data_IF_557493644548
#
_entry.id   IF_557493644548
#
_cell.length_a   1.000
_cell.length_b   1.000
_cell.length_c   1.000
_cell.angle_alpha   90.00
_cell.angle_beta   90.00
_cell.angle_gamma   90.00
#
_symmetry.space_group_name_H-M   'P 1'
#
loop_
_entity.id
_entity.type
_entity.pdbx_description
1 polymer ?
#
# COMPACT_ATOMS: atom_id res chain seq x y z
N UNK A 1 -7.22 26.58 -2.44
CA UNK A 1 -5.97 25.93 -1.52
C UNK A 1 -5.76 24.28 -1.98
N UNK A 2 -4.90 23.63 -2.98
CA UNK A 2 -5.18 22.76 -2.91
C UNK A 2 -3.79 21.95 -2.01
N UNK A 3 -4.53 21.12 -1.14
CA UNK A 3 -3.45 19.95 0.07
C UNK A 3 -3.15 18.58 -1.13
N UNK A 4 -2.07 18.59 -1.21
CA UNK A 4 -1.19 17.14 -0.98
C UNK A 4 -0.89 16.35 -0.19
N UNK A 5 -1.04 15.24 -0.08
CA UNK A 5 -0.63 14.40 0.84
C UNK A 5 0.27 13.46 0.58
N UNK A 6 1.53 13.49 1.27
CA UNK A 6 2.50 12.71 0.78
C UNK A 6 3.56 11.94 1.64
N UNK A 7 4.37 11.12 1.80
CA UNK A 7 4.85 10.75 2.66
C UNK A 7 6.44 11.25 2.42
N UNK A 8 7.23 11.57 3.25
CA UNK A 8 8.70 12.04 3.53
C UNK A 8 9.69 10.80 3.62
N UNK A 9 10.36 10.66 2.88
CA UNK A 9 11.31 9.04 2.59
C UNK A 9 12.79 9.61 3.36
N UNK A 10 12.52 10.87 4.09
CA UNK A 10 14.02 11.98 4.60
C UNK A 10 15.16 12.63 3.26
N UNK A 11 14.43 11.42 2.46
CA UNK A 11 14.90 12.89 1.11
C UNK A 11 13.84 13.25 0.05
N UNK A 12 13.00 12.68 -0.36
CA UNK A 12 12.11 13.34 -1.18
C UNK A 12 10.58 13.13 -0.59
N UNK A 13 9.55 14.14 -1.13
CA UNK A 13 8.12 13.80 -0.78
C UNK A 13 7.65 13.09 -2.06
N UNK A 14 6.81 12.02 -1.83
CA UNK A 14 6.48 11.27 -2.65
C UNK A 14 4.94 11.58 -2.25
N UNK A 15 3.93 12.03 -3.38
CA UNK A 15 2.86 12.64 -3.67
C UNK A 15 1.74 11.12 -3.44
N UNK A 16 0.99 10.58 -2.42
CA UNK A 16 -0.02 9.64 -2.39
C UNK A 16 -1.42 9.95 -3.96
N UNK A 17 -0.93 10.62 -4.36
CA UNK A 17 -2.31 10.96 -5.83
C UNK A 17 -1.02 11.81 -7.04
N UNK A 18 -1.26 11.52 -8.21
CA UNK A 18 -0.81 11.43 -9.13
C UNK A 18 -1.17 13.04 -9.65
N UNK A 19 -0.12 13.97 -9.44
CA UNK A 19 -0.37 15.64 -9.74
C UNK A 19 -0.18 15.85 -11.73
N UNK A 20 -1.24 16.58 -11.86
CA UNK A 20 -1.25 16.59 -13.07
C UNK A 20 -1.15 18.50 -13.35
N UNK A 21 -0.16 19.06 -12.33
CA UNK A 21 0.29 20.23 -12.31
C UNK A 21 1.46 20.49 -13.64
N UNK A 22 0.79 21.40 -14.86
CA UNK A 22 2.04 21.46 -15.65
C UNK A 22 2.48 23.00 -15.74
N UNK A 23 2.21 24.06 -14.41
CA UNK A 23 2.74 24.89 -14.27
C UNK A 23 3.54 25.24 -12.92
N UNK A 24 4.54 26.03 -12.76
CA UNK A 24 5.43 26.09 -11.40
C UNK A 24 4.37 26.81 -10.30
N UNK A 25 4.31 26.68 -9.23
CA UNK A 25 3.52 26.70 -7.74
C UNK A 25 4.74 26.98 -7.24
N UNK A 26 4.45 28.81 -6.41
CA UNK A 26 5.07 27.99 -4.46
C UNK A 26 4.36 27.48 -3.74
N UNK A 27 4.96 26.44 -3.03
CA UNK A 27 4.08 25.64 -2.50
C UNK A 27 5.29 25.58 -0.69
N UNK A 28 3.82 25.25 0.38
CA UNK A 28 4.45 25.33 1.85
C UNK A 28 4.46 23.92 1.90
N UNK A 29 5.25 23.25 2.73
CA UNK A 29 5.07 21.95 2.85
C UNK A 29 5.32 21.81 4.73
N UNK A 30 4.45 20.98 4.96
CA UNK A 30 3.95 21.24 6.60
C UNK A 30 3.96 19.04 6.57
N UNK A 31 4.87 19.02 7.76
CA UNK A 31 4.74 17.69 8.23
C UNK A 31 3.58 17.25 9.32
N UNK A 32 2.99 16.75 8.99
CA UNK A 32 1.69 16.32 10.02
C UNK A 32 1.81 15.50 11.60
N UNK A 33 2.40 14.20 10.46
CA UNK A 33 3.37 12.79 11.61
C UNK A 33 4.11 12.28 10.99
N UNK A 34 5.26 11.96 11.99
CA UNK A 34 5.92 11.15 12.21
C UNK A 34 5.98 9.87 12.20
N UNK A 35 5.97 9.10 11.26
CA UNK A 35 6.14 7.65 10.88
C UNK A 35 7.36 6.89 11.40
N UNK A 36 7.12 6.54 12.49
CA UNK A 36 8.05 5.49 13.41
C UNK A 36 8.23 4.42 12.34
N UNK A 37 9.07 4.13 12.52
CA UNK A 37 9.83 2.90 11.22
C UNK A 37 9.80 1.72 12.12
N UNK A 38 9.30 1.54 12.71
CA UNK A 38 9.74 -0.11 13.87
C UNK A 38 8.69 -1.56 13.74
N UNK A 39 7.31 -0.96 13.44
CA UNK A 39 6.53 -2.32 13.39
C UNK A 39 5.00 -1.86 12.87
N UNK A 40 4.87 -1.18 11.70
CA UNK A 40 3.63 -0.65 11.38
C UNK A 40 3.40 -1.49 10.16
N UNK A 41 4.66 -2.04 9.07
CA UNK A 41 4.14 -2.33 7.63
C UNK A 41 4.16 -3.87 7.84
N UNK A 42 4.82 -4.28 9.19
CA UNK A 42 3.98 -5.85 9.78
C UNK A 42 2.92 -5.81 9.82
N UNK A 43 2.44 -4.72 10.80
CA UNK A 43 0.92 -4.86 10.73
C UNK A 43 -0.31 -4.60 9.87
N UNK A 44 0.38 -4.10 8.96
CA UNK A 44 -0.58 -3.55 7.80
C UNK A 44 -0.60 -4.79 6.65
N UNK A 45 0.59 -5.84 6.25
CA UNK A 45 0.65 -6.81 5.75
C UNK A 45 -0.38 -7.64 6.61
N UNK A 46 -0.21 -8.16 7.78
CA UNK A 46 -1.27 -8.81 8.80
C UNK A 46 -2.48 -8.67 8.69
N UNK A 47 -2.90 -7.40 8.44
CA UNK A 47 -4.15 -6.98 8.29
C UNK A 47 -4.95 -7.30 6.85
N UNK A 48 -4.13 -6.77 6.19
CA UNK A 48 -4.81 -7.03 4.79
C UNK A 48 -4.83 -8.19 4.47
N UNK A 49 -5.98 -8.88 3.98
CA UNK A 49 -6.85 -10.15 4.02
C UNK A 49 -6.62 -10.75 2.68
N UNK A 50 -4.55 -10.34 2.50
CA UNK A 50 -3.91 -10.97 1.24
C UNK A 50 -4.15 -12.48 1.04
N UNK A 51 -4.28 -12.95 2.30
CA UNK A 51 -4.08 -14.48 2.97
C UNK A 51 -5.29 -15.09 2.52
N UNK A 52 -6.42 -14.40 2.29
CA UNK A 52 -7.55 -15.44 2.50
C UNK A 52 -7.70 -16.22 1.38
N UNK A 53 -7.40 -15.21 -0.06
CA UNK A 53 -7.31 -16.31 -1.25
C UNK A 53 -6.93 -17.87 -1.04
N UNK A 54 -6.01 -17.99 -0.04
CA UNK A 54 -5.41 -19.37 0.60
C UNK A 54 -6.58 -20.40 0.90
N UNK A 55 -7.74 -19.57 1.53
CA UNK A 55 -8.32 -19.83 2.62
C UNK A 55 -9.94 -20.05 1.86
N UNK A 56 -10.20 -19.59 0.12
CA UNK A 56 -11.25 -20.02 -0.14
C UNK A 56 -10.92 -21.13 -1.19
N UNK A 57 -11.80 -21.74 -0.59
CA UNK A 57 -11.98 -23.17 -1.74
C UNK A 57 -12.54 -23.34 -3.52
N UNK A 58 -12.83 -22.00 -3.54
CA UNK A 58 -13.68 -21.92 -5.12
C UNK A 58 -12.60 -21.23 -5.72
N UNK A 59 -11.25 -21.04 -4.88
CA UNK A 59 -9.71 -20.54 -5.57
C UNK A 59 -8.57 -21.68 -5.75
N UNK A 60 -9.23 -22.86 -5.36
CA UNK A 60 -7.93 -23.86 -5.11
C UNK A 60 -7.88 -24.74 -6.53
N UNK A 61 -7.02 -24.32 -7.06
CA UNK A 61 -6.93 -24.93 -8.41
C UNK A 61 -5.65 -26.13 -8.21
N UNK A 62 -4.90 -26.41 -7.66
CA UNK A 62 -4.15 -27.12 -6.88
C UNK A 62 -4.77 -28.82 -5.85
N UNK A 63 -6.18 -28.53 -5.96
CA UNK A 63 -6.81 -29.68 -5.57
C UNK A 63 -6.79 -30.18 -6.06
N UNK A 64 -7.85 -29.93 -7.28
CA UNK A 64 -8.20 -30.88 -8.66
C UNK A 64 -6.72 -31.79 -8.99
N UNK A 65 -5.48 -31.78 -8.79
CA UNK A 65 -4.32 -32.59 -9.02
C UNK A 65 -4.62 -33.76 -8.32
N UNK A 66 -4.86 -33.45 -6.70
CA UNK A 66 -5.00 -34.56 -5.95
C UNK A 66 -5.77 -35.90 -6.19
N UNK A 67 -6.73 -35.35 -6.58
CA UNK A 67 -7.84 -35.89 -7.33
C UNK A 67 -8.10 -37.04 -8.47
N UNK A 68 -6.65 -36.26 -9.08
CA UNK A 68 -6.45 -37.23 -9.98
C UNK A 68 -5.47 -38.85 -9.72
N UNK A 69 -5.68 -39.15 -9.00
CA UNK A 69 -4.79 -40.79 -8.53
C UNK A 69 -6.09 -41.33 -7.92
N UNK A 70 -6.80 -42.12 -9.03
CA UNK A 70 -7.38 -43.26 -8.25
C UNK A 70 -7.45 -44.23 -10.01
#
# INVERSE_FOLDING_TARGET
>A
MLTVKGIYDGKQIRPLKKLSLKKKYKVVITFLEEIEDSSGIRAFTSQSEGFSFWEDEREDIYQDLLKRKS
#
